data_IF_395528766831
#
_entry.id   IF_395528766831
#
_cell.length_a   1.000
_cell.length_b   1.000
_cell.length_c   1.000
_cell.angle_alpha   90.00
_cell.angle_beta   90.00
_cell.angle_gamma   90.00
#
_symmetry.space_group_name_H-M   'P 1'
#
loop_
_entity.id
_entity.type
_entity.pdbx_description
1 polymer ?
#
# COMPACT_ATOMS: atom_id res chain seq x y z
N UNK A 1 39.17 54.76 51.21
CA UNK A 1 38.75 53.09 50.29
C UNK A 1 37.79 52.80 50.58
N UNK A 2 36.96 52.94 50.69
CA UNK A 2 35.29 52.69 50.84
C UNK A 2 34.58 51.56 49.78
N UNK A 3 35.08 50.32 50.53
CA UNK A 3 34.02 49.23 49.94
C UNK A 3 32.72 49.13 50.26
N UNK A 4 32.11 49.24 48.75
CA UNK A 4 30.55 48.86 48.52
C UNK A 4 30.22 48.15 48.70
N UNK A 5 29.59 47.30 50.03
CA UNK A 5 29.05 45.94 49.90
C UNK A 5 27.53 45.64 49.10
N UNK A 6 27.55 45.48 47.95
CA UNK A 6 26.47 45.29 47.46
C UNK A 6 25.27 43.50 47.84
N UNK A 7 24.17 44.10 48.49
CA UNK A 7 23.86 42.99 48.92
C UNK A 7 22.99 42.09 48.45
N UNK A 8 23.53 40.85 48.32
CA UNK A 8 22.59 39.62 46.45
C UNK A 8 21.37 39.34 47.05
N UNK A 9 20.89 39.98 48.32
CA UNK A 9 19.02 39.80 48.17
C UNK A 9 18.34 39.92 47.60
N UNK A 10 18.30 41.28 46.68
CA UNK A 10 17.03 41.69 45.85
C UNK A 10 17.68 41.13 44.76
N UNK A 11 18.48 40.47 44.25
CA UNK A 11 18.70 39.70 42.72
C UNK A 11 18.18 38.09 43.08
N UNK A 12 17.85 37.77 44.14
CA UNK A 12 17.10 36.36 43.97
C UNK A 12 16.06 36.26 43.61
N UNK A 13 15.47 37.73 44.70
CA UNK A 13 13.48 37.63 44.34
C UNK A 13 13.27 38.14 43.12
N UNK A 14 13.96 38.79 42.48
CA UNK A 14 13.39 39.08 40.81
C UNK A 14 13.60 37.48 40.15
N UNK A 15 14.53 37.05 40.12
CA UNK A 15 14.46 35.95 39.41
C UNK A 15 13.30 34.53 39.71
N UNK A 16 12.90 34.36 40.86
CA UNK A 16 11.72 33.89 41.18
C UNK A 16 10.35 34.25 41.16
N UNK A 17 10.51 35.56 40.56
CA UNK A 17 9.52 36.29 40.04
C UNK A 17 9.02 35.74 38.88
N UNK A 18 10.11 36.11 37.45
CA UNK A 18 10.45 35.60 36.67
C UNK A 18 10.44 34.01 35.84
N UNK A 19 10.48 32.98 37.18
CA UNK A 19 10.16 31.66 36.82
C UNK A 19 8.79 31.29 36.91
N UNK A 20 7.92 32.11 37.52
CA UNK A 20 6.24 31.84 37.85
C UNK A 20 5.46 32.03 36.83
N UNK A 21 5.63 33.10 36.35
CA UNK A 21 5.44 33.91 34.94
C UNK A 21 5.15 32.70 33.44
N UNK A 22 6.59 32.01 33.08
CA UNK A 22 6.47 30.98 32.70
C UNK A 22 5.84 29.87 32.13
N UNK A 23 5.36 29.15 33.51
CA UNK A 23 4.43 27.87 33.37
C UNK A 23 3.54 27.26 32.39
N UNK A 24 3.42 26.59 31.82
CA UNK A 24 3.08 26.78 30.21
C UNK A 24 1.38 26.30 31.02
N UNK A 25 0.06 27.06 31.00
CA UNK A 25 -1.13 26.25 30.89
C UNK A 25 -1.16 25.25 30.61
N UNK A 26 -1.04 23.88 31.18
CA UNK A 26 -1.59 22.66 31.04
C UNK A 26 -2.86 22.50 30.45
N UNK A 27 -3.55 22.75 29.10
CA UNK A 27 -4.69 22.38 28.62
C UNK A 27 -5.18 20.85 28.64
N UNK A 28 -5.66 20.93 29.95
CA UNK A 28 -6.44 19.57 30.31
C UNK A 28 -6.69 18.86 28.52
N UNK A 29 -6.51 17.84 27.99
CA UNK A 29 -7.67 17.76 27.12
C UNK A 29 -8.66 17.10 27.39
N UNK A 30 -9.90 16.67 26.53
CA UNK A 30 -11.15 16.85 27.20
C UNK A 30 -11.02 15.09 26.49
N UNK A 31 -12.04 14.57 26.74
CA UNK A 31 -11.82 13.23 26.47
C UNK A 31 -12.55 12.83 24.59
N UNK A 32 -13.34 13.80 24.72
CA UNK A 32 -14.06 14.35 22.88
C UNK A 32 -12.49 14.83 22.34
N UNK A 33 -11.98 15.09 22.37
CA UNK A 33 -10.80 16.06 21.85
C UNK A 33 -9.71 14.93 21.87
N UNK A 34 -9.41 13.71 22.94
CA UNK A 34 -8.61 13.07 22.82
C UNK A 34 -9.14 11.85 21.83
N UNK A 35 -10.88 11.58 21.61
CA UNK A 35 -11.30 10.01 20.24
C UNK A 35 -11.10 10.73 19.49
N UNK A 36 -11.15 12.46 18.95
CA UNK A 36 -11.22 13.09 17.81
C UNK A 36 -9.59 12.72 17.18
N UNK A 37 -8.49 13.21 17.93
CA UNK A 37 -7.07 13.12 17.84
C UNK A 37 -6.81 11.52 17.64
N UNK A 38 -7.46 10.50 17.94
CA UNK A 38 -6.99 9.34 18.15
C UNK A 38 -7.56 8.91 16.54
N UNK A 39 -8.97 9.47 16.56
CA UNK A 39 -9.35 8.83 15.15
C UNK A 39 -8.79 9.39 13.92
N UNK A 40 -8.03 10.40 14.19
CA UNK A 40 -7.21 11.03 12.71
C UNK A 40 -5.65 10.48 12.82
N UNK A 41 -4.63 10.44 14.16
CA UNK A 41 -3.68 10.27 14.47
C UNK A 41 -3.00 9.10 14.68
N UNK A 42 -4.27 7.64 14.96
CA UNK A 42 -4.08 6.65 15.77
C UNK A 42 -3.34 6.06 14.67
N UNK A 43 -1.85 5.43 14.40
CA UNK A 43 -1.27 4.91 13.72
C UNK A 43 -1.81 3.60 13.42
N UNK A 44 -2.02 2.50 14.58
CA UNK A 44 -3.08 1.46 14.35
C UNK A 44 -4.52 1.31 13.71
N UNK A 45 -5.32 2.17 13.66
CA UNK A 45 -6.48 2.34 13.32
C UNK A 45 -6.28 3.04 11.61
N UNK A 46 -4.87 3.99 11.48
CA UNK A 46 -4.72 3.98 9.66
C UNK A 46 -4.44 2.88 9.16
N UNK A 47 -3.62 1.94 10.12
CA UNK A 47 -3.22 0.89 9.08
C UNK A 47 -4.60 -0.03 8.67
N UNK A 48 -5.76 -0.62 9.93
CA UNK A 48 -6.46 -0.75 9.83
C UNK A 48 -7.35 -0.40 8.56
N UNK A 49 -7.50 0.94 8.17
CA UNK A 49 -8.16 1.75 7.11
C UNK A 49 -7.66 1.39 5.70
N UNK A 50 -6.32 1.42 5.97
CA UNK A 50 -5.58 0.49 4.42
C UNK A 50 -5.97 -1.20 4.60
N UNK A 51 -6.06 -1.72 5.10
CA UNK A 51 -6.15 -3.01 4.92
C UNK A 51 -7.75 -3.34 4.78
N UNK A 52 -8.54 -2.14 5.56
CA UNK A 52 -9.89 -3.05 5.00
C UNK A 52 -10.09 -1.93 3.30
N UNK A 53 -9.25 -0.84 2.79
CA UNK A 53 -9.28 -0.56 1.25
C UNK A 53 -8.79 -1.69 0.82
N UNK A 54 -7.76 -2.54 1.24
CA UNK A 54 -6.70 -3.23 0.23
C UNK A 54 -8.51 -4.39 0.04
N UNK A 55 -8.39 -4.91 1.20
CA UNK A 55 -9.32 -5.97 1.07
C UNK A 55 -10.69 -5.23 0.07
N UNK A 56 -11.51 -4.87 0.38
CA UNK A 56 -12.44 -4.41 -0.88
C UNK A 56 -11.86 -4.43 -2.17
N UNK A 57 -10.59 -4.03 -2.52
CA UNK A 57 -10.12 -4.77 -3.72
C UNK A 57 -10.40 -6.13 -4.45
N UNK A 58 -10.31 -7.48 -3.50
CA UNK A 58 -10.39 -8.81 -3.43
C UNK A 58 -11.48 -9.06 -4.08
N UNK A 59 -12.42 -8.20 -4.01
CA UNK A 59 -13.89 -8.02 -4.89
C UNK A 59 -13.78 -7.88 -6.46
N UNK A 60 -12.97 -6.99 -6.72
CA UNK A 60 -12.52 -6.19 -8.29
C UNK A 60 -12.04 -7.30 -9.08
N UNK A 61 -10.92 -7.94 -8.23
CA UNK A 61 -9.94 -9.16 -8.31
C UNK A 61 -10.82 -10.03 -8.73
N UNK A 62 -11.59 -10.75 -8.09
CA UNK A 62 -12.31 -11.80 -7.70
C UNK A 62 -12.96 -11.32 -9.06
N UNK A 63 -13.97 -10.72 -9.34
CA UNK A 63 -14.56 -10.12 -10.73
C UNK A 63 -13.80 -10.19 -11.63
N UNK A 64 -12.69 -9.94 -12.07
CA UNK A 64 -11.53 -9.76 -13.05
C UNK A 64 -11.35 -11.41 -13.90
N UNK A 65 -12.00 -12.25 -13.09
CA UNK A 65 -12.02 -13.50 -13.88
C UNK A 65 -13.01 -14.34 -14.28
N UNK A 66 -14.28 -12.99 -14.12
CA UNK A 66 -15.50 -13.07 -15.09
C UNK A 66 -15.50 -12.31 -16.56
N UNK A 67 -14.69 -11.22 -16.31
CA UNK A 67 -13.83 -10.44 -17.70
C UNK A 67 -14.06 -11.65 -18.90
N UNK A 68 -13.76 -10.16 -20.04
CA UNK A 68 -12.89 -11.37 -21.10
C UNK A 68 -11.63 -10.47 -20.57
N UNK A 69 -10.33 -11.41 -20.83
CA UNK A 69 -9.37 -11.17 -21.27
C UNK A 69 -8.54 -11.15 -22.22
N UNK A 70 -8.18 -9.58 -22.59
CA UNK A 70 -7.38 -8.85 -24.01
C UNK A 70 -6.09 -9.12 -23.67
N UNK A 71 -4.99 -10.09 -24.59
CA UNK A 71 -3.66 -9.97 -24.66
C UNK A 71 -3.32 -9.75 -25.90
N UNK A 72 -2.10 -8.66 -25.89
CA UNK A 72 -1.69 -9.03 -27.20
C UNK A 72 0.41 -8.92 -26.77
N UNK A 73 0.36 -9.86 -28.03
CA UNK A 73 1.90 -9.97 -27.95
C UNK A 73 2.39 -9.95 -29.15
N UNK A 74 3.62 -9.18 -28.94
CA UNK A 74 4.63 -8.55 -30.43
C UNK A 74 6.10 -9.37 -29.46
N UNK A 75 6.29 -10.02 -31.08
CA UNK A 75 7.90 -10.87 -30.74
C UNK A 75 8.76 -10.68 -32.23
N UNK A 76 10.24 -10.21 -32.37
CA UNK A 76 11.49 -9.74 -33.26
C UNK A 76 12.39 -10.75 -32.24
N UNK A 77 12.72 -11.70 -33.33
CA UNK A 77 13.86 -12.70 -33.61
C UNK A 77 14.56 -12.49 -34.89
N UNK A 78 15.99 -12.34 -34.33
CA UNK A 78 16.90 -12.44 -36.05
C UNK A 78 17.06 -14.10 -35.66
N UNK A 79 17.35 -14.63 -36.70
CA UNK A 79 17.80 -15.89 -36.81
C UNK A 79 19.10 -15.82 -37.81
N UNK A 80 20.48 -16.00 -37.51
CA UNK A 80 21.22 -16.61 -38.14
C UNK A 80 21.76 -17.80 -37.90
N UNK A 81 21.67 -19.00 -38.90
CA UNK A 81 22.18 -20.46 -38.37
C UNK A 81 22.80 -20.72 -39.80
N UNK A 82 24.09 -21.71 -39.28
CA UNK A 82 24.54 -22.49 -40.26
C UNK A 82 24.55 -23.61 -40.29
N UNK A 83 23.65 -24.43 -41.35
CA UNK A 83 23.10 -25.83 -41.29
C UNK A 83 23.66 -26.32 -42.65
N UNK A 84 23.88 -27.61 -42.49
CA UNK A 84 24.92 -28.67 -44.11
C UNK A 84 23.10 -29.87 -44.32
N UNK A 85 22.47 -28.87 -45.09
CA UNK A 85 21.51 -29.89 -46.09
C UNK A 85 22.40 -30.67 -46.81
N UNK A 86 21.66 -31.87 -47.43
CA UNK A 86 21.50 -32.79 -48.61
C UNK A 86 21.04 -32.83 -49.34
N UNK A 87 21.26 -32.35 -50.73
CA UNK A 87 20.64 -32.38 -51.63
C UNK A 87 21.31 -32.92 -53.23
N UNK A 88 20.39 -33.99 -53.78
CA UNK A 88 20.70 -34.73 -54.65
C UNK A 88 21.94 -35.55 -53.63
N UNK A 89 22.07 -35.51 -53.01
CA UNK A 89 23.27 -36.51 -52.40
C UNK A 89 24.45 -35.94 -52.35
N UNK A 90 24.34 -34.39 -52.13
CA UNK A 90 25.47 -33.58 -51.87
C UNK A 90 25.14 -32.83 -50.70
N UNK A 91 26.32 -32.43 -49.82
CA UNK A 91 26.50 -31.73 -49.09
C UNK A 91 26.57 -30.61 -49.25
N UNK A 92 25.40 -29.58 -48.54
CA UNK A 92 25.00 -27.92 -49.12
C UNK A 92 25.32 -27.39 -47.63
N UNK A 93 25.71 -26.05 -47.67
CA UNK A 93 25.81 -25.67 -47.02
C UNK A 93 24.96 -24.71 -46.71
N UNK A 94 23.85 -24.13 -46.10
CA UNK A 94 22.66 -23.23 -46.17
C UNK A 94 23.20 -22.18 -45.39
N UNK A 95 22.88 -20.79 -45.48
CA UNK A 95 23.09 -19.73 -44.30
C UNK A 95 21.90 -19.21 -44.16
N UNK A 96 20.65 -19.80 -43.19
CA UNK A 96 20.25 -18.61 -43.41
C UNK A 96 20.33 -17.49 -42.53
N UNK A 97 19.73 -16.34 -43.38
CA UNK A 97 19.60 -15.03 -42.45
C UNK A 97 18.42 -14.40 -42.56
N UNK A 98 17.33 -14.67 -41.89
CA UNK A 98 16.28 -13.39 -41.85
C UNK A 98 16.14 -12.95 -39.97
N UNK A 99 14.79 -12.26 -40.84
CA UNK A 99 14.31 -11.17 -39.31
C UNK A 99 12.51 -12.14 -39.22
N UNK A 100 12.50 -12.59 -38.17
CA UNK A 100 11.14 -12.88 -37.88
C UNK A 100 10.52 -12.15 -37.26
N UNK A 101 9.24 -11.06 -37.48
CA UNK A 101 8.50 -10.64 -36.87
C UNK A 101 6.97 -11.05 -36.09
N UNK A 102 6.22 -11.24 -35.16
CA UNK A 102 5.35 -11.73 -35.60
C UNK A 102 4.07 -10.84 -33.98
N UNK A 103 3.52 -10.75 -34.62
CA UNK A 103 2.55 -10.20 -33.72
C UNK A 103 0.97 -10.52 -33.57
N UNK A 104 0.43 -10.87 -32.80
CA UNK A 104 -0.95 -11.48 -32.15
C UNK A 104 -1.79 -10.79 -31.35
N UNK A 105 -2.97 -10.60 -30.99
CA UNK A 105 -4.08 -10.20 -30.37
C UNK A 105 -4.66 -11.73 -30.05
N UNK A 106 -5.22 -11.77 -28.27
CA UNK A 106 -6.27 -12.55 -28.28
C UNK A 106 -6.65 -12.51 -27.04
N UNK A 107 -8.44 -12.51 -27.65
CA UNK A 107 -9.33 -12.38 -26.91
C UNK A 107 -10.03 -13.61 -25.66
N UNK A 108 -10.00 -13.78 -24.42
CA UNK A 108 -10.71 -15.01 -23.96
C UNK A 108 -11.84 -14.41 -23.07
N UNK A 109 -12.90 -15.16 -23.54
CA UNK A 109 -14.03 -14.80 -22.25
C UNK A 109 -14.84 -15.98 -21.94
N UNK A 110 -14.36 -15.88 -20.65
CA UNK A 110 -15.16 -17.20 -20.32
C UNK A 110 -16.47 -17.03 -20.38
N UNK A 111 -17.61 -18.31 -21.02
CA UNK A 111 -19.04 -17.97 -20.98
C UNK A 111 -19.48 -18.30 -19.47
N UNK A 112 -19.01 -20.17 -19.02
CA UNK A 112 -19.28 -20.93 -17.86
C UNK A 112 -18.22 -21.40 -17.85
N UNK A 113 -17.74 -20.94 -16.31
CA UNK A 113 -16.35 -21.55 -16.07
C UNK A 113 -17.06 -21.50 -13.96
N UNK A 114 -17.19 -22.45 -13.24
CA UNK A 114 -17.72 -22.70 -12.20
C UNK A 114 -16.57 -21.63 -10.77
N UNK A 115 -15.14 -22.46 -11.30
CA UNK A 115 -14.03 -21.91 -10.98
C UNK A 115 -13.74 -20.19 -10.96
N UNK A 116 -14.30 -19.58 -11.75
CA UNK A 116 -13.94 -18.38 -11.94
C UNK A 116 -15.39 -17.50 -10.96
N UNK A 117 -16.53 -18.08 -10.65
CA UNK A 117 -17.71 -18.11 -10.22
C UNK A 117 -17.22 -18.15 -8.46
N UNK A 118 -16.57 -19.18 -8.00
CA UNK A 118 -15.85 -19.28 -7.17
C UNK A 118 -15.22 -18.71 -6.37
N UNK A 119 -13.78 -17.82 -7.12
CA UNK A 119 -12.91 -17.25 -6.83
C UNK A 119 -14.15 -15.63 -6.69
N UNK A 120 -15.12 -15.55 -7.58
CA UNK A 120 -15.66 -14.29 -7.18
C UNK A 120 -16.39 -14.37 -6.10
N UNK A 121 -16.84 -15.07 -5.55
CA UNK A 121 -17.36 -15.41 -3.88
C UNK A 121 -16.74 -15.52 -3.04
N UNK A 122 -15.51 -15.59 -3.28
CA UNK A 122 -13.75 -15.51 -2.32
C UNK A 122 -13.54 -14.24 -2.34
N UNK A 123 -13.57 -13.69 -3.12
CA UNK A 123 -13.57 -12.45 -2.96
C UNK A 123 -14.32 -11.06 -2.85
N UNK A 124 -15.82 -11.56 -2.72
CA UNK A 124 -16.34 -11.00 -1.94
C UNK A 124 -16.84 -11.15 -0.61
N UNK A 125 -16.73 -12.80 -0.41
CA UNK A 125 -16.56 -12.92 1.13
C UNK A 125 -15.47 -12.49 2.04
N UNK A 126 -14.15 -12.38 1.27
CA UNK A 126 -12.92 -11.52 2.11
C UNK A 126 -12.96 -9.87 1.48
N UNK A 127 -13.55 -9.10 0.87
CA UNK A 127 -13.99 -8.31 1.03
C UNK A 127 -14.64 -7.86 2.29
N UNK A 128 -15.71 -8.41 2.78
CA UNK A 128 -16.89 -8.35 4.07
C UNK A 128 -15.92 -8.78 5.18
N UNK A 129 -15.04 -9.57 5.19
CA UNK A 129 -14.21 -10.12 6.80
C UNK A 129 -13.31 -8.73 6.89
N UNK A 130 -12.98 -8.32 5.28
CA UNK A 130 -12.12 -6.92 5.83
C UNK A 130 -12.86 -5.43 6.24
N UNK A 131 -13.90 -5.55 6.21
CA UNK A 131 -14.37 -4.44 7.13
C UNK A 131 -15.21 -5.06 8.56
N UNK A 132 -15.66 -6.48 8.40
CA UNK A 132 -14.87 -6.53 10.07
C UNK A 132 -14.40 -6.71 10.91
N UNK A 133 -12.82 -6.92 10.42
CA UNK A 133 -12.11 -6.47 11.15
C UNK A 133 -11.77 -5.12 11.36
N UNK A 134 -12.28 -4.47 10.15
CA UNK A 134 -12.14 -2.98 10.33
C UNK A 134 -12.84 -2.66 11.68
N UNK A 135 -14.30 -3.06 11.67
CA UNK A 135 -14.89 -2.74 12.80
C UNK A 135 -14.57 -3.17 14.09
N UNK A 136 -13.69 -4.30 14.40
CA UNK A 136 -13.62 -4.89 15.49
C UNK A 136 -12.21 -3.58 15.98
N UNK A 137 -11.51 -3.39 14.98
CA UNK A 137 -9.63 -2.40 15.01
C UNK A 137 -10.76 -1.26 15.86
N UNK A 138 -11.67 -0.50 15.18
CA UNK A 138 -12.36 0.64 15.86
C UNK A 138 -12.83 0.71 17.20
N UNK A 139 -13.54 -0.77 17.51
CA UNK A 139 -13.71 -0.87 18.91
C UNK A 139 -12.64 -0.87 19.97
N UNK A 140 -11.41 -1.89 19.47
CA UNK A 140 -10.28 -1.89 20.14
C UNK A 140 -10.06 -0.62 20.93
N UNK A 141 -10.03 0.79 19.68
CA UNK A 141 -9.86 1.89 19.77
C UNK A 141 -10.45 2.46 21.13
N UNK A 142 -11.70 2.43 20.59
CA UNK A 142 -12.18 2.86 21.70
C UNK A 142 -12.28 1.92 23.07
N UNK A 143 -12.52 0.68 23.62
CA UNK A 143 -11.42 0.23 24.99
C UNK A 143 -10.22 0.87 24.92
N UNK A 144 -9.10 1.22 24.31
CA UNK A 144 -8.05 1.50 24.75
C UNK A 144 -8.28 3.59 25.42
N UNK A 145 -8.91 3.99 25.17
CA UNK A 145 -8.96 5.22 25.35
C UNK A 145 -9.83 5.13 26.61
N UNK A 146 -10.68 4.73 27.00
CA UNK A 146 -12.13 4.71 28.19
C UNK A 146 -11.58 3.24 29.22
#
# INVERSE_FOLDING_TARGET
MRRHSLKPTRLAASLSVALALGAPHAHAMTLEQALQAALRYDPALQSATYDEVSSREARVIGRANLLPNVSANYGRSDVAADRTITTAGRPVNDKPNYTSESASISLRQPLFNLEAYARYKQGDTQSNYGEAIFAVKTQDLYVRLF
#
